data_IF_347469562454
#
_entry.id   IF_347469562454
#
_cell.length_a   1.000
_cell.length_b   1.000
_cell.length_c   1.000
_cell.angle_alpha   90.00
_cell.angle_beta   90.00
_cell.angle_gamma   90.00
#
_symmetry.space_group_name_H-M   'P 1'
#
loop_
_entity.id
_entity.type
_entity.pdbx_description
1 polymer ?
#
# COMPACT_ATOMS: atom_id res chain seq x y z
N UNK A 1 18.08 6.55 -5.41
CA UNK A 1 18.42 5.40 -6.81
C UNK A 1 17.10 4.24 -6.22
N UNK A 2 16.88 4.01 -7.35
CA UNK A 2 15.66 2.88 -7.70
C UNK A 2 16.28 1.48 -7.56
N UNK A 3 15.46 0.65 -6.54
CA UNK A 3 16.19 -0.55 -6.04
C UNK A 3 16.02 -1.48 -7.60
N UNK A 4 17.01 -2.07 -7.90
CA UNK A 4 17.05 -2.63 -9.09
C UNK A 4 16.56 -4.08 -8.48
N UNK A 5 15.38 -4.00 -9.64
CA UNK A 5 14.63 -5.56 -9.37
C UNK A 5 15.75 -6.45 -10.08
N UNK A 6 16.57 -6.85 -9.16
CA UNK A 6 17.04 -8.57 -9.43
C UNK A 6 16.43 -9.43 -10.53
N UNK A 7 17.34 -9.49 -11.56
CA UNK A 7 17.16 -10.36 -12.25
C UNK A 7 17.31 -12.26 -11.15
N UNK A 8 16.72 -12.74 -10.67
CA UNK A 8 16.93 -13.92 -10.59
C UNK A 8 15.84 -14.99 -11.44
N UNK A 9 16.26 -15.77 -12.23
CA UNK A 9 15.52 -16.82 -12.74
C UNK A 9 14.46 -17.60 -12.11
N UNK A 10 13.41 -17.66 -12.47
CA UNK A 10 11.94 -17.76 -11.63
C UNK A 10 12.00 -19.32 -11.28
N UNK A 11 12.10 -19.82 -10.24
CA UNK A 11 11.47 -20.99 -9.78
C UNK A 11 10.05 -21.50 -10.48
N UNK A 12 9.84 -22.50 -10.47
CA UNK A 12 8.10 -22.66 -11.06
C UNK A 12 7.52 -22.50 -10.03
N UNK A 13 6.34 -21.99 -10.53
CA UNK A 13 5.09 -21.05 -10.20
C UNK A 13 4.31 -22.54 -9.33
N UNK A 14 3.92 -22.08 -7.86
CA UNK A 14 3.38 -22.25 -6.79
C UNK A 14 2.19 -23.54 -7.63
N UNK A 15 2.06 -24.50 -7.77
CA UNK A 15 0.22 -24.88 -8.44
C UNK A 15 -0.90 -24.80 -7.86
N UNK A 16 -1.04 -24.55 -6.31
CA UNK A 16 -2.00 -24.80 -5.85
C UNK A 16 -2.82 -23.13 -6.02
N UNK A 17 -4.29 -23.03 -6.76
CA UNK A 17 -5.05 -22.18 -6.85
C UNK A 17 -5.19 -21.65 -5.75
N UNK A 18 -6.40 -20.77 -5.61
CA UNK A 18 -7.41 -20.06 -5.17
C UNK A 18 -8.34 -21.54 -4.65
N UNK A 19 -8.67 -21.54 -3.35
CA UNK A 19 -10.06 -22.62 -3.18
C UNK A 19 -11.16 -21.87 -4.18
N UNK A 20 -12.12 -23.12 -4.64
CA UNK A 20 -13.50 -23.22 -5.50
C UNK A 20 -14.14 -22.29 -4.60
N UNK A 21 -14.71 -21.69 -5.29
CA UNK A 21 -15.92 -20.64 -5.08
C UNK A 21 -17.05 -20.75 -6.11
N UNK A 22 -18.42 -21.37 -5.62
CA UNK A 22 -19.13 -21.33 -6.42
C UNK A 22 -20.05 -20.59 -6.78
N UNK A 23 -19.91 -19.02 -6.36
CA UNK A 23 -20.10 -17.86 -6.69
C UNK A 23 -19.14 -17.46 -7.68
N UNK A 24 -17.90 -17.88 -7.68
CA UNK A 24 -17.23 -17.26 -8.42
C UNK A 24 -16.37 -18.38 -9.32
N UNK A 25 -16.54 -19.10 -9.92
CA UNK A 25 -16.10 -20.34 -10.77
C UNK A 25 -14.95 -19.80 -11.41
N UNK A 26 -14.96 -18.45 -11.79
CA UNK A 26 -13.99 -17.51 -12.69
C UNK A 26 -12.34 -18.00 -11.35
N UNK A 27 -12.46 -17.88 -10.45
CA UNK A 27 -11.46 -17.71 -9.78
C UNK A 27 -10.22 -18.56 -9.76
N UNK A 28 -10.98 -19.74 -10.38
CA UNK A 28 -9.65 -21.22 -10.48
C UNK A 28 -9.46 -20.55 -11.84
N UNK A 29 -9.27 -19.48 -12.69
CA UNK A 29 -8.19 -19.18 -13.98
C UNK A 29 -7.44 -17.63 -13.38
N UNK A 30 -8.53 -16.60 -13.02
CA UNK A 30 -8.05 -15.51 -13.05
C UNK A 30 -7.10 -15.63 -11.84
N UNK A 31 -6.66 -16.56 -10.54
CA UNK A 31 -6.10 -16.55 -10.04
C UNK A 31 -4.76 -17.42 -10.79
N UNK A 32 -4.84 -17.49 -11.34
CA UNK A 32 -3.40 -18.76 -12.13
C UNK A 32 -2.86 -17.46 -13.18
N UNK A 33 -1.60 -17.40 -12.73
CA UNK A 33 -0.81 -16.59 -13.46
C UNK A 33 -0.40 -16.78 -14.67
N UNK A 34 -0.49 -18.40 -15.37
CA UNK A 34 0.20 -18.53 -16.43
C UNK A 34 -1.42 -18.80 -17.35
N UNK A 35 -1.90 -19.43 -17.24
CA UNK A 35 -3.71 -19.10 -17.66
C UNK A 35 -4.00 -17.71 -17.84
N UNK A 36 -4.00 -16.56 -17.04
CA UNK A 36 -4.06 -15.27 -17.62
C UNK A 36 -2.91 -14.96 -18.15
N UNK A 37 -2.26 -16.27 -18.51
CA UNK A 37 -1.04 -14.97 -19.37
C UNK A 37 -1.53 -15.07 -21.18
N UNK A 38 -2.29 -16.31 -21.04
CA UNK A 38 -2.23 -16.73 -22.41
C UNK A 38 -3.78 -16.18 -22.89
N UNK A 39 -4.42 -16.08 -21.52
CA UNK A 39 -5.80 -14.86 -21.79
C UNK A 39 -5.56 -13.58 -22.38
N UNK A 40 -4.73 -13.18 -21.35
CA UNK A 40 -4.07 -11.31 -21.56
C UNK A 40 -3.74 -11.11 -23.11
N UNK A 41 -2.71 -12.42 -23.37
CA UNK A 41 -2.21 -12.22 -25.09
C UNK A 41 -3.53 -12.75 -25.91
N UNK A 42 -4.62 -12.96 -25.63
CA UNK A 42 -5.47 -13.46 -26.70
C UNK A 42 -6.48 -12.46 -26.90
N UNK A 43 -6.42 -11.45 -25.87
CA UNK A 43 -7.41 -10.71 -25.60
C UNK A 43 -6.77 -8.72 -25.91
N UNK A 44 -5.87 -8.67 -25.05
CA UNK A 44 -5.56 -7.13 -24.88
C UNK A 44 -5.36 -6.96 -26.40
N UNK A 45 -5.54 -5.73 -26.81
CA UNK A 45 -5.56 -5.08 -28.14
C UNK A 45 -4.91 -4.19 -28.22
N UNK A 46 -3.52 -3.79 -28.91
CA UNK A 46 -2.83 -3.07 -28.81
C UNK A 46 -3.00 -1.58 -29.23
N UNK A 47 -2.72 -0.73 -28.83
CA UNK A 47 -3.12 0.28 -29.35
C UNK A 47 -2.03 1.73 -30.17
N UNK A 48 -2.18 1.95 -31.18
CA UNK A 48 -1.34 2.94 -32.86
C UNK A 48 -0.30 2.00 -33.23
N UNK A 49 -1.13 0.67 -33.24
CA UNK A 49 -0.19 -0.01 -34.99
C UNK A 49 1.45 -0.57 -34.24
N UNK A 50 1.38 -0.75 -32.67
CA UNK A 50 2.77 -1.38 -32.00
C UNK A 50 2.16 -2.42 -31.82
N UNK A 51 3.83 -3.47 -31.90
CA UNK A 51 3.34 -4.81 -31.24
C UNK A 51 4.27 -5.01 -30.26
N UNK A 52 3.30 -5.55 -29.14
CA UNK A 52 4.09 -6.17 -27.64
C UNK A 52 4.05 -7.18 -27.54
N UNK A 53 4.98 -7.96 -27.20
CA UNK A 53 4.99 -9.51 -26.16
C UNK A 53 4.85 -9.10 -24.89
N UNK A 54 3.49 -9.90 -24.14
CA UNK A 54 3.48 -10.00 -22.58
C UNK A 54 4.08 -11.36 -22.39
N UNK A 55 5.49 -11.20 -21.82
CA UNK A 55 6.25 -11.96 -21.54
C UNK A 55 6.15 -12.98 -20.04
N UNK A 56 5.19 -12.12 -19.78
CA UNK A 56 4.87 -12.43 -18.07
C UNK A 56 3.73 -11.76 -17.48
N UNK A 57 2.94 -12.56 -16.61
CA UNK A 57 1.82 -11.98 -15.48
C UNK A 57 1.82 -12.01 -14.69
N UNK A 58 1.96 -11.50 -13.18
CA UNK A 58 2.30 -11.58 -12.16
C UNK A 58 0.84 -11.13 -11.42
N UNK A 59 0.05 -12.01 -10.77
CA UNK A 59 -0.97 -11.04 -9.85
C UNK A 59 -0.07 -10.19 -8.49
N UNK A 60 -0.85 -9.23 -8.20
CA UNK A 60 -0.46 -7.98 -7.24
C UNK A 60 -1.13 -7.71 -6.43
N UNK A 61 -2.83 -8.13 -6.60
CA UNK A 61 -3.59 -7.75 -5.56
C UNK A 61 -4.63 -8.18 -6.01
N UNK A 62 -5.12 -8.95 -4.80
CA UNK A 62 -6.82 -9.37 -4.65
C UNK A 62 -7.61 -9.11 -3.93
N UNK A 63 -8.68 -8.87 -3.91
CA UNK A 63 -10.10 -8.19 -3.03
C UNK A 63 -11.31 -8.88 -3.60
N UNK A 64 -12.17 -9.43 -2.96
CA UNK A 64 -13.37 -9.84 -2.91
C UNK A 64 -14.27 -9.26 -1.73
N UNK A 65 -15.54 -9.10 -2.37
CA UNK A 65 -16.78 -8.90 -1.66
C UNK A 65 -17.64 -9.47 -2.16
N UNK A 66 -19.03 -9.55 -1.31
CA UNK A 66 -20.05 -10.60 -1.52
C UNK A 66 -20.51 -10.54 -2.68
N UNK A 67 -20.61 -9.76 -3.70
CA UNK A 67 -20.96 -9.75 -5.17
C UNK A 67 -19.69 -9.82 -6.14
N UNK A 68 -18.62 -9.02 -6.49
CA UNK A 68 -17.79 -9.07 -7.21
C UNK A 68 -16.15 -9.14 -6.72
N UNK A 69 -15.24 -9.85 -7.21
CA UNK A 69 -14.21 -10.30 -6.66
C UNK A 69 -13.05 -9.14 -7.96
N UNK A 70 -12.25 -8.52 -7.77
CA UNK A 70 -11.17 -7.29 -8.05
C UNK A 70 -10.29 -8.18 -8.08
N UNK A 71 -9.28 -8.26 -8.75
CA UNK A 71 -7.82 -8.61 -9.32
C UNK A 71 -7.29 -7.93 -10.29
N UNK A 72 -6.06 -7.70 -9.71
CA UNK A 72 -4.78 -6.86 -10.64
C UNK A 72 -3.39 -7.43 -11.01
N UNK A 73 -3.28 -7.38 -11.83
CA UNK A 73 -2.00 -7.87 -12.50
C UNK A 73 -1.11 -6.98 -13.01
N UNK A 74 0.31 -7.10 -13.12
CA UNK A 74 1.41 -6.64 -13.41
C UNK A 74 1.83 -7.85 -14.32
N UNK A 75 1.69 -7.29 -15.88
CA UNK A 75 2.14 -7.81 -17.04
C UNK A 75 3.28 -7.35 -17.82
N UNK A 76 4.56 -7.75 -17.86
CA UNK A 76 5.85 -7.36 -17.94
C UNK A 76 5.72 -7.69 -19.77
N UNK A 77 6.05 -6.44 -20.31
CA UNK A 77 5.73 -5.94 -21.98
C UNK A 77 7.22 -5.91 -22.48
N UNK A 78 7.44 -6.28 -23.66
CA UNK A 78 8.46 -6.17 -24.55
C UNK A 78 7.85 -5.58 -25.72
N UNK A 79 8.67 -3.86 -26.20
CA UNK A 79 8.33 -3.72 -27.20
C UNK A 79 9.03 -4.04 -28.68
N UNK A 80 8.22 -5.10 -29.46
CA UNK A 80 9.15 -5.60 -30.76
C UNK A 80 9.79 -5.00 -31.40
N UNK A 81 9.76 -3.63 -31.82
CA UNK A 81 10.87 -2.58 -32.64
C UNK A 81 11.36 -2.21 -31.93
N UNK A 82 11.43 -2.17 -30.80
CA UNK A 82 12.57 -1.27 -29.88
C UNK A 82 13.49 -2.31 -28.70
N UNK A 83 13.01 -3.22 -28.55
CA UNK A 83 13.37 -4.02 -27.69
C UNK A 83 12.66 -3.40 -25.81
N UNK A 84 12.61 -2.70 -25.93
CA UNK A 84 12.34 -1.81 -24.68
C UNK A 84 11.26 -2.58 -23.22
N UNK A 85 11.61 -3.21 -22.24
CA UNK A 85 10.58 -3.29 -21.69
C UNK A 85 10.36 -2.43 -20.26
N UNK A 86 9.15 -2.95 -20.06
CA UNK A 86 8.00 -2.04 -18.62
C UNK A 86 7.46 -3.12 -18.05
N UNK A 87 6.32 -2.55 -17.00
CA UNK A 87 5.26 -2.79 -16.62
C UNK A 87 4.51 -2.61 -16.94
N UNK A 88 3.39 -2.97 -17.17
CA UNK A 88 1.62 -2.53 -17.52
C UNK A 88 0.63 -3.46 -16.51
N UNK A 89 0.17 -2.87 -15.35
CA UNK A 89 -0.66 -2.88 -14.53
C UNK A 89 -2.27 -3.26 -15.40
N UNK A 90 -3.04 -4.14 -15.35
CA UNK A 90 -4.13 -4.47 -15.74
C UNK A 90 -5.17 -4.67 -14.45
N UNK A 91 -5.92 -4.79 -14.75
CA UNK A 91 -7.18 -5.16 -13.46
C UNK A 91 -8.31 -6.13 -14.39
N UNK A 92 -8.70 -7.27 -13.61
CA UNK A 92 -10.11 -7.76 -13.94
C UNK A 92 -11.17 -8.07 -12.84
N UNK A 93 -12.11 -7.37 -13.23
CA UNK A 93 -13.27 -7.08 -12.64
C UNK A 93 -14.32 -8.31 -12.70
N UNK A 94 -14.30 -9.57 -11.79
CA UNK A 94 -15.23 -10.84 -11.64
C UNK A 94 -16.78 -10.46 -10.79
N UNK A 95 -18.21 -10.97 -11.62
CA UNK A 95 -18.97 -10.68 -10.47
C UNK A 95 -19.69 -11.97 -10.17
N UNK A 96 -20.21 -12.06 -8.91
CA UNK A 96 -20.81 -13.46 -9.05
C UNK A 96 -22.19 -13.84 -9.57
N UNK A 97 -22.81 -12.67 -10.06
CA UNK A 97 -24.03 -12.25 -10.67
C UNK A 97 -23.86 -12.77 -12.55
N UNK A 98 -24.61 -13.56 -13.10
CA UNK A 98 -24.25 -13.66 -14.69
C UNK A 98 -24.83 -12.34 -15.46
N UNK A 99 -24.05 -12.01 -16.39
CA UNK A 99 -24.32 -10.99 -17.19
C UNK A 99 -23.78 -9.74 -16.40
N UNK A 100 -23.80 -9.48 -15.15
CA UNK A 100 -23.50 -8.09 -14.44
C UNK A 100 -22.21 -7.50 -15.33
N UNK A 101 -21.17 -8.23 -14.91
CA UNK A 101 -19.84 -7.62 -16.05
C UNK A 101 -19.87 -7.05 -17.42
N UNK A 102 -20.97 -8.38 -17.77
CA UNK A 102 -21.12 -7.33 -19.38
C UNK A 102 -22.22 -5.94 -19.70
N UNK A 103 -22.66 -6.10 -18.31
CA UNK A 103 -23.68 -5.12 -18.56
C UNK A 103 -22.76 -3.67 -18.06
N UNK A 104 -21.70 -3.90 -17.33
CA UNK A 104 -20.80 -3.03 -16.68
C UNK A 104 -20.05 -2.66 -17.92
N UNK A 105 -19.39 -3.13 -18.84
CA UNK A 105 -18.74 -2.90 -20.15
C UNK A 105 -19.36 -2.51 -20.73
N UNK A 106 -20.82 -2.67 -21.05
CA UNK A 106 -21.15 -1.96 -22.25
C UNK A 106 -21.38 -0.29 -21.74
N UNK A 107 -21.85 -0.41 -20.37
CA UNK A 107 -21.96 0.89 -20.13
C UNK A 107 -21.11 1.80 -20.13
N UNK A 108 -19.85 1.42 -19.87
CA UNK A 108 -18.40 1.76 -19.82
C UNK A 108 -18.09 2.39 -20.96
N UNK A 109 -17.64 1.47 -21.72
CA UNK A 109 -17.47 1.50 -22.87
C UNK A 109 -18.48 3.07 -24.02
N UNK A 110 -19.61 3.11 -23.10
CA UNK A 110 -20.22 4.70 -23.76
C UNK A 110 -20.06 5.59 -23.63
N UNK A 111 -18.66 5.53 -22.28
CA UNK A 111 -17.91 6.77 -21.73
C UNK A 111 -16.55 7.24 -22.11
N UNK A 112 -16.38 6.76 -23.44
CA UNK A 112 -14.57 7.23 -24.40
C UNK A 112 -13.58 7.03 -23.13
N UNK A 113 -13.08 5.91 -22.63
CA UNK A 113 -12.22 5.38 -21.82
C UNK A 113 -10.72 5.94 -21.95
N UNK A 114 -10.57 6.00 -23.35
CA UNK A 114 -9.46 6.66 -22.98
C UNK A 114 -9.19 8.19 -23.31
N UNK A 115 -10.19 8.82 -23.49
CA UNK A 115 -9.90 10.48 -23.59
C UNK A 115 -8.89 10.89 -22.16
N UNK A 116 -8.24 11.72 -22.63
CA UNK A 116 -7.86 12.28 -21.32
C UNK A 116 -6.34 11.12 -21.25
N UNK A 117 -6.36 10.01 -21.14
CA UNK A 117 -5.11 9.60 -21.20
C UNK A 117 -3.81 9.66 -22.28
N UNK A 118 -2.76 10.27 -21.82
CA UNK A 118 -1.69 10.45 -22.53
C UNK A 118 -1.11 9.43 -23.72
N UNK A 119 -0.77 9.51 -24.47
CA UNK A 119 -0.58 8.64 -25.87
C UNK A 119 0.80 7.15 -25.36
N UNK A 120 1.50 8.19 -23.88
CA UNK A 120 2.62 7.08 -23.98
C UNK A 120 2.50 6.41 -22.69
N UNK A 121 0.89 6.45 -22.28
CA UNK A 121 0.19 5.65 -21.16
C UNK A 121 -0.37 4.75 -22.23
N UNK A 122 -1.23 4.79 -23.05
CA UNK A 122 -1.77 3.84 -24.20
C UNK A 122 -1.04 3.10 -24.94
N UNK A 123 -0.94 1.71 -24.16
CA UNK A 123 -0.36 0.32 -24.31
C UNK A 123 -1.21 -0.34 -25.08
N UNK A 124 -2.51 -0.63 -24.53
CA UNK A 124 -3.67 -1.49 -25.38
C UNK A 124 -4.97 -0.61 -25.00
N UNK A 125 -5.89 -0.99 -25.31
CA UNK A 125 -7.30 -0.67 -25.04
C UNK A 125 -7.93 -0.57 -24.00
N UNK A 126 -8.13 0.69 -23.21
CA UNK A 126 -7.86 1.00 -21.70
C UNK A 126 -9.25 -0.03 -21.18
N UNK A 127 -10.08 -0.29 -21.57
CA UNK A 127 -11.32 -0.91 -21.62
C UNK A 127 -11.25 -1.88 -22.23
N UNK A 128 -11.67 -3.48 -21.71
CA UNK A 128 -12.22 -4.58 -22.78
C UNK A 128 -12.98 -5.46 -22.12
N UNK A 129 -13.61 -6.47 -22.44
CA UNK A 129 -14.61 -7.59 -22.31
C UNK A 129 -13.75 -9.26 -22.60
N UNK A 130 -13.78 -9.75 -21.40
CA UNK A 130 -13.38 -11.15 -21.79
C UNK A 130 -14.61 -12.05 -21.69
N UNK A 131 -15.54 -12.65 -22.50
CA UNK A 131 -16.36 -13.44 -22.75
C UNK A 131 -16.53 -15.02 -21.86
N UNK A 132 -15.52 -15.72 -21.81
CA UNK A 132 -15.10 -17.15 -21.61
C UNK A 132 -14.59 -16.70 -19.76
N UNK A 133 -14.48 -15.80 -19.39
CA UNK A 133 -14.47 -15.57 -18.08
C UNK A 133 -15.11 -13.97 -17.37
N UNK A 134 -15.94 -13.84 -18.03
CA UNK A 134 -17.27 -13.19 -17.43
C UNK A 134 -16.33 -11.61 -17.13
N UNK A 135 -15.67 -11.20 -17.30
CA UNK A 135 -14.57 -10.11 -16.92
C UNK A 135 -14.28 -8.85 -17.60
N UNK A 136 -15.09 -8.35 -17.00
CA UNK A 136 -14.18 -6.92 -17.36
C UNK A 136 -12.81 -6.18 -17.00
N UNK A 137 -11.58 -5.97 -17.91
CA UNK A 137 -10.71 -5.85 -17.65
C UNK A 137 -10.44 -4.05 -17.60
N UNK A 138 -9.75 -3.39 -17.18
CA UNK A 138 -9.25 -1.99 -17.20
C UNK A 138 -7.96 -2.27 -17.46
N UNK A 139 -7.42 -1.23 -18.35
CA UNK A 139 -5.80 -0.94 -18.33
C UNK A 139 -5.36 0.18 -17.81
N UNK A 140 -4.22 0.50 -16.67
CA UNK A 140 -3.79 1.23 -16.24
C UNK A 140 -3.55 2.59 -17.34
N UNK A 141 -3.55 4.12 -17.17
CA UNK A 141 -4.19 4.73 -15.95
C UNK A 141 -5.83 4.77 -16.17
N UNK A 142 -6.65 4.06 -16.79
CA UNK A 142 -8.03 4.10 -16.68
C UNK A 142 -8.52 3.45 -15.50
N UNK A 143 -9.05 3.90 -14.67
CA UNK A 143 -9.78 3.23 -13.52
C UNK A 143 -10.92 3.69 -13.20
N UNK A 144 -12.16 3.10 -13.62
CA UNK A 144 -13.97 3.62 -13.56
C UNK A 144 -14.15 4.35 -11.94
N UNK A 145 -13.19 4.02 -10.62
CA UNK A 145 -13.23 4.09 -9.69
C UNK A 145 -12.11 5.76 -9.34
N UNK A 146 -11.48 5.84 -10.34
CA UNK A 146 -10.35 6.98 -10.15
C UNK A 146 -10.55 7.82 -11.34
N UNK A 147 -11.14 8.50 -11.66
CA UNK A 147 -11.54 9.29 -13.25
C UNK A 147 -11.04 10.81 -13.13
N UNK A 148 -10.19 11.16 -12.05
CA UNK A 148 -9.33 11.98 -12.17
C UNK A 148 -7.92 11.34 -12.47
N UNK A 149 -7.32 9.74 -11.96
CA UNK A 149 -6.19 9.89 -12.50
C UNK A 149 -5.68 9.52 -13.63
N UNK A 150 -6.67 9.71 -14.27
CA UNK A 150 -5.88 10.03 -16.23
C UNK A 150 -5.72 11.70 -16.42
N UNK A 151 -6.52 12.64 -15.65
CA UNK A 151 -6.15 13.97 -16.01
C UNK A 151 -4.65 14.17 -15.03
N UNK A 152 -4.71 13.50 -13.84
CA UNK A 152 -3.50 13.69 -13.23
C UNK A 152 -2.01 13.25 -14.03
N UNK A 153 -2.52 11.73 -14.59
CA UNK A 153 -1.26 11.31 -15.49
C UNK A 153 -0.72 12.06 -16.82
N UNK A 154 -1.83 13.05 -17.28
CA UNK A 154 -1.81 13.87 -18.26
C UNK A 154 -1.45 15.35 -17.60
N UNK A 155 -1.99 16.30 -18.44
CA UNK A 155 -1.92 17.56 -18.11
C UNK A 155 -1.85 18.32 -16.66
N UNK A 156 -3.05 17.63 -16.02
CA UNK A 156 -3.28 18.43 -14.92
C UNK A 156 -1.96 18.34 -13.68
N UNK A 157 -1.37 18.54 -13.77
CA UNK A 157 0.40 18.61 -13.26
C UNK A 157 0.77 19.83 -13.45
N UNK A 158 0.44 20.79 -14.63
CA UNK A 158 0.85 21.68 -14.46
C UNK A 158 -0.23 22.94 -13.21
N UNK A 159 -1.13 22.62 -12.71
CA UNK A 159 -1.48 22.96 -11.31
C UNK A 159 -1.28 22.97 -9.99
N UNK A 160 -0.19 22.18 -10.15
CA UNK A 160 0.52 21.82 -8.58
C UNK A 160 2.65 22.24 -9.13
N UNK A 161 2.53 22.15 -10.13
CA UNK A 161 3.71 22.36 -10.81
C UNK A 161 4.79 23.80 -10.01
N UNK A 162 3.95 24.95 -9.91
CA UNK A 162 4.61 26.01 -9.34
C UNK A 162 4.42 26.23 -7.89
N UNK A 163 3.63 25.67 -7.14
CA UNK A 163 3.78 25.19 -5.83
C UNK A 163 5.18 24.41 -5.15
N UNK A 164 5.64 23.50 -6.22
CA UNK A 164 6.68 22.57 -5.74
C UNK A 164 8.05 23.66 -6.50
N UNK A 165 8.07 24.21 -7.63
CA UNK A 165 9.01 24.83 -7.58
C UNK A 165 9.61 25.84 -6.31
N UNK A 166 8.28 26.69 -5.91
CA UNK A 166 8.12 27.78 -4.83
C UNK A 166 9.18 27.41 -4.10
N UNK A 167 9.43 25.88 -3.53
CA UNK A 167 10.03 25.21 -2.50
C UNK A 167 11.84 25.90 -2.58
N UNK A 168 12.08 25.65 -4.26
CA UNK A 168 13.67 25.84 -4.22
C UNK A 168 14.32 28.00 -3.47
N UNK A 169 12.84 28.59 -2.74
CA UNK A 169 13.27 29.81 -2.80
C UNK A 169 13.05 30.45 -3.65
N UNK A 170 13.45 32.06 -3.53
CA UNK A 170 13.44 33.30 -3.99
C UNK A 170 14.46 33.06 -5.45
N UNK A 171 13.50 33.31 -6.77
CA UNK A 171 14.34 33.09 -8.10
C UNK A 171 13.47 32.78 -9.32
N UNK A 172 13.57 33.17 -9.82
CA UNK A 172 12.77 32.45 -11.45
C UNK A 172 13.36 31.14 -12.10
N UNK A 173 12.66 29.99 -11.66
CA UNK A 173 12.73 29.15 -11.89
C UNK A 173 12.12 28.53 -12.70
N UNK A 174 12.06 27.90 -13.55
CA UNK A 174 11.38 27.28 -14.56
C UNK A 174 11.78 25.70 -14.91
N UNK A 175 10.50 24.74 -15.38
CA UNK A 175 10.57 23.09 -15.16
C UNK A 175 11.13 22.98 -16.56
N UNK A 176 12.24 22.14 -16.74
CA UNK A 176 13.53 21.76 -18.50
C UNK A 176 12.77 20.28 -18.60
N UNK A 177 12.98 19.35 -17.58
CA UNK A 177 12.04 17.73 -17.75
C UNK A 177 11.52 17.23 -16.62
N UNK A 178 10.42 16.24 -17.06
CA UNK A 178 9.49 16.08 -15.97
C UNK A 178 9.14 14.53 -16.56
N UNK A 179 9.51 13.65 -15.42
CA UNK A 179 9.23 12.34 -15.20
C UNK A 179 7.85 11.74 -14.28
N UNK A 180 7.14 11.37 -14.60
CA UNK A 180 6.00 10.76 -13.62
C UNK A 180 6.30 9.36 -13.26
N UNK A 181 6.67 8.35 -12.58
CA UNK A 181 6.83 7.58 -12.25
C UNK A 181 5.63 7.00 -11.31
N UNK A 182 4.87 5.75 -11.61
CA UNK A 182 3.73 5.42 -10.68
C UNK A 182 4.27 4.01 -9.76
N UNK A 183 4.44 4.77 -8.18
CA UNK A 183 4.70 3.88 -6.90
C UNK A 183 4.21 2.92 -6.19
N UNK A 184 2.61 3.12 -6.66
CA UNK A 184 1.64 2.28 -6.07
C UNK A 184 0.84 2.57 -7.11
N UNK A 185 -0.42 1.77 -6.96
CA UNK A 185 -1.65 1.36 -7.90
C UNK A 185 -2.64 0.53 -6.84
N UNK A 186 -3.35 1.03 -6.31
CA UNK A 186 -4.44 0.49 -5.71
C UNK A 186 -6.09 0.46 -6.29
N UNK A 187 -5.79 -0.10 -7.36
CA UNK A 187 -7.38 0.28 -8.32
C UNK A 187 -8.33 -0.22 -7.34
N UNK A 188 -9.43 0.70 -7.92
CA UNK A 188 -10.67 1.75 -7.27
C UNK A 188 -10.39 2.52 -5.61
N UNK A 189 -8.74 2.52 -5.28
CA UNK A 189 -8.81 3.18 -4.14
C UNK A 189 -8.08 4.58 -4.04
N UNK A 190 -6.97 4.21 -4.84
CA UNK A 190 -6.06 5.76 -5.39
C UNK A 190 -4.65 4.80 -5.73
N UNK A 191 -4.12 6.30 -6.21
CA UNK A 191 -2.26 6.29 -7.06
C UNK A 191 -1.73 6.41 -5.99
N UNK A 192 -0.20 6.03 -6.17
CA UNK A 192 0.35 7.32 -5.54
C UNK A 192 1.65 7.45 -6.68
N UNK A 193 2.15 8.87 -7.01
CA UNK A 193 3.05 9.12 -8.54
C UNK A 193 4.13 9.67 -8.07
N UNK A 194 5.05 9.13 -8.23
CA UNK A 194 6.99 10.09 -8.28
C UNK A 194 6.82 11.01 -9.27
N UNK A 195 6.71 12.50 -8.83
CA UNK A 195 6.77 13.06 -9.98
C UNK A 195 8.30 13.53 -9.60
N UNK A 196 8.98 13.73 -10.70
CA UNK A 196 10.57 13.92 -10.64
C UNK A 196 10.97 15.74 -11.75
N UNK A 197 11.35 16.65 -11.39
CA UNK A 197 11.49 17.72 -12.15
C UNK A 197 12.50 18.24 -12.05
N UNK A 198 13.25 18.55 -13.01
CA UNK A 198 14.51 18.98 -13.53
C UNK A 198 14.10 20.86 -13.63
N UNK A 199 14.50 21.75 -12.59
CA UNK A 199 14.30 22.96 -12.33
C UNK A 199 15.69 24.05 -13.26
N UNK A 200 15.53 24.81 -13.53
CA UNK A 200 16.43 25.93 -13.80
C UNK A 200 16.40 27.18 -13.50
N UNK A 201 16.92 27.59 -12.82
CA UNK A 201 17.22 29.08 -12.45
C UNK A 201 17.45 29.90 -13.62
N UNK A 202 16.92 31.29 -13.61
CA UNK A 202 16.95 32.23 -15.24
C UNK A 202 18.16 32.76 -15.62
N UNK A 203 18.57 33.37 -14.43
CA UNK A 203 19.75 34.37 -13.55
C UNK A 203 21.27 33.41 -13.86
N UNK A 204 20.88 32.42 -13.15
CA UNK A 204 22.13 32.19 -12.56
C UNK A 204 22.31 30.73 -13.66
N UNK A 205 21.54 30.44 -14.18
CA UNK A 205 21.53 29.02 -15.27
C UNK A 205 22.08 27.44 -14.05
N UNK A 206 20.98 27.85 -12.64
CA UNK A 206 21.54 26.67 -11.92
C UNK A 206 20.66 25.88 -12.02
N UNK A 207 20.66 24.23 -12.24
CA UNK A 207 19.85 23.21 -12.34
C UNK A 207 19.57 22.43 -11.27
N UNK A 208 18.88 21.90 -10.72
CA UNK A 208 18.56 21.38 -9.33
C UNK A 208 16.83 20.10 -9.69
N UNK A 209 16.80 19.47 -9.09
CA UNK A 209 16.06 18.34 -9.26
C UNK A 209 15.80 18.10 -7.90
N UNK A 210 14.13 18.24 -8.38
CA UNK A 210 13.37 18.13 -7.20
C UNK A 210 12.18 17.07 -7.04
N UNK A 211 11.64 16.88 -6.34
CA UNK A 211 10.76 15.20 -5.71
C UNK A 211 10.00 15.76 -5.42
N UNK A 212 8.36 15.02 -5.72
CA UNK A 212 7.56 14.93 -5.09
C UNK A 212 6.89 13.89 -5.32
N UNK A 213 5.87 13.41 -4.01
CA UNK A 213 4.39 12.21 -4.49
C UNK A 213 2.90 12.70 -4.55
N UNK A 214 2.39 12.63 -5.81
CA UNK A 214 1.09 12.70 -5.65
C UNK A 214 0.37 11.55 -5.60
N UNK A 215 -0.44 11.54 -4.71
CA UNK A 215 -1.48 10.99 -4.23
C UNK A 215 -2.90 10.88 -4.56
N UNK A 216 -3.76 10.28 -5.82
CA UNK A 216 -4.85 10.15 -5.92
C UNK A 216 -5.68 9.59 -5.37
N UNK A 217 -6.43 10.29 -4.80
CA UNK A 217 -7.73 9.71 -3.82
C UNK A 217 -9.52 9.51 -4.73
N UNK A 218 -10.02 8.69 -4.45
CA UNK A 218 -11.12 8.22 -5.12
C UNK A 218 -12.38 9.84 -4.50
N UNK A 219 -11.88 10.00 -3.12
CA UNK A 219 -12.85 10.41 -2.50
C UNK A 219 -11.99 11.82 -1.94
N UNK A 220 -12.63 12.48 -1.32
CA UNK A 220 -12.31 14.29 -0.56
C UNK A 220 -11.05 14.10 0.78
N UNK A 221 -11.20 12.38 1.07
CA UNK A 221 -10.39 12.46 1.97
C UNK A 221 -9.14 13.12 2.25
N UNK A 222 -8.09 12.99 1.15
CA UNK A 222 -6.92 13.95 0.78
C UNK A 222 -7.12 15.18 1.50
N UNK A 223 -8.13 15.98 1.62
CA UNK A 223 -8.70 17.23 2.10
C UNK A 223 -8.09 17.36 3.64
N UNK A 224 -8.64 16.16 4.22
CA UNK A 224 -8.57 15.54 6.13
C UNK A 224 -6.94 15.77 6.35
N UNK A 225 -6.49 14.92 5.29
CA UNK A 225 -5.02 15.02 5.35
C UNK A 225 -4.04 15.71 5.42
N UNK A 226 -4.25 16.51 4.21
CA UNK A 226 -3.65 17.63 4.37
C UNK A 226 -3.78 19.17 5.29
N UNK A 227 -4.77 19.01 5.86
CA UNK A 227 -5.16 20.09 7.13
C UNK A 227 -4.03 19.45 8.43
N UNK A 228 -4.50 17.84 8.80
CA UNK A 228 -3.34 17.10 9.45
C UNK A 228 -1.94 17.74 9.45
N UNK A 229 -1.19 17.18 8.61
CA UNK A 229 -0.35 17.19 8.11
C UNK A 229 0.45 18.52 7.79
N UNK A 230 -0.55 19.79 7.68
CA UNK A 230 -0.10 21.03 7.75
C UNK A 230 -0.17 21.11 9.19
N UNK A 231 -0.76 21.27 10.02
CA UNK A 231 -0.88 21.37 11.39
C UNK A 231 0.49 20.74 12.31
N UNK A 232 0.26 19.71 11.77
CA UNK A 232 1.85 18.40 12.29
C UNK A 232 3.13 19.16 11.89
N UNK A 233 2.89 19.36 10.80
CA UNK A 233 4.35 19.95 10.17
C UNK A 233 4.39 21.66 10.75
N UNK A 234 3.58 22.29 10.92
CA UNK A 234 4.03 23.85 11.50
C UNK A 234 4.37 23.53 13.02
N UNK A 235 3.65 23.33 13.69
CA UNK A 235 4.29 22.72 15.21
C UNK A 235 5.61 21.57 15.40
N UNK A 236 6.00 20.80 13.98
CA UNK A 236 7.25 20.33 13.97
C UNK A 236 8.55 21.23 13.91
N UNK A 237 8.61 22.28 13.55
CA UNK A 237 9.42 23.23 13.45
C UNK A 237 9.57 24.07 14.33
N UNK A 238 8.48 24.08 15.86
CA UNK A 238 8.97 24.93 16.78
C UNK A 238 9.59 23.44 17.92
N UNK A 239 10.02 22.40 17.65
CA UNK A 239 10.90 21.81 18.58
C UNK A 239 10.05 21.24 19.31
N UNK A 240 8.48 20.92 19.24
CA UNK A 240 7.73 20.24 20.54
C UNK A 240 7.41 19.01 20.25
N UNK A 241 7.93 17.92 19.23
CA UNK A 241 7.51 17.02 19.46
C UNK A 241 8.69 15.92 18.86
N UNK A 242 8.50 14.66 19.41
CA UNK A 242 9.71 13.11 19.62
C UNK A 242 9.16 12.62 17.74
N UNK A 243 8.74 13.13 16.84
CA UNK A 243 8.53 12.70 15.83
C UNK A 243 8.30 13.72 14.46
N UNK A 244 8.35 13.20 13.45
CA UNK A 244 7.86 14.25 12.36
C UNK A 244 6.98 13.79 11.22
N UNK A 245 6.38 14.36 10.57
CA UNK A 245 5.39 13.65 9.43
C UNK A 245 5.66 14.44 7.97
N UNK A 246 5.08 13.44 7.12
CA UNK A 246 6.08 13.76 5.87
C UNK A 246 5.09 15.22 5.61
N UNK A 247 5.54 16.03 4.67
CA UNK A 247 5.33 17.49 4.79
C UNK A 247 4.68 17.59 3.35
N UNK A 248 2.82 18.30 3.53
CA UNK A 248 1.92 18.31 2.82
C UNK A 248 2.31 20.09 1.57
N UNK A 249 2.66 19.83 0.17
CA UNK A 249 2.34 20.81 -0.04
C UNK A 249 1.54 21.34 -0.71
N UNK A 250 0.48 20.86 -1.29
CA UNK A 250 -0.65 21.49 -1.67
C UNK A 250 -1.82 19.86 -1.87
N UNK A 251 -3.22 20.73 -1.77
CA UNK A 251 -4.13 19.33 -2.36
C UNK A 251 -5.17 20.53 -3.53
N UNK A 252 -5.38 19.45 -4.44
CA UNK A 252 -6.28 19.87 -5.04
C UNK A 252 -7.43 19.13 -5.76
N UNK A 253 -8.60 19.77 -4.94
CA UNK A 253 -9.89 19.20 -4.54
C UNK A 253 -10.17 18.99 -6.18
N UNK A 254 -10.26 19.74 -7.12
CA UNK A 254 -10.41 19.09 -8.31
C UNK A 254 -9.84 17.65 -9.16
N UNK A 255 -9.07 17.81 -8.37
CA UNK A 255 -8.31 16.15 -9.31
C UNK A 255 -8.31 14.96 -7.73
N UNK A 256 -8.80 16.01 -6.82
CA UNK A 256 -8.83 15.05 -5.30
C UNK A 256 -7.44 14.03 -5.12
N UNK A 257 -6.13 15.06 -5.58
CA UNK A 257 -5.11 14.89 -5.21
C UNK A 257 -4.59 15.29 -4.04
N UNK A 258 -3.41 14.44 -3.47
CA UNK A 258 -2.29 15.48 -2.55
C UNK A 258 -0.87 15.33 -2.65
N UNK A 259 -0.19 16.45 -2.67
CA UNK A 259 0.55 16.41 -3.01
C UNK A 259 1.93 16.46 -1.72
N UNK A 260 2.62 15.70 -1.57
CA UNK A 260 3.48 15.65 -0.56
C UNK A 260 5.21 15.67 -0.92
N UNK A 261 5.93 16.40 -0.09
CA UNK A 261 7.61 16.20 -0.16
C UNK A 261 8.11 14.86 -0.39
N UNK A 262 9.01 14.58 -0.87
CA UNK A 262 9.85 13.35 -0.53
C UNK A 262 10.30 13.32 0.63
N UNK A 263 10.20 12.51 1.84
CA UNK A 263 10.60 12.57 3.07
C UNK A 263 12.21 11.90 2.69
N UNK A 264 12.94 12.80 3.47
CA UNK A 264 14.22 12.27 3.50
C UNK A 264 14.53 11.52 4.40
N UNK A 265 15.83 10.95 4.45
CA UNK A 265 16.65 9.92 5.08
C UNK A 265 16.36 8.29 4.13
N UNK A 266 16.23 7.10 4.99
CA UNK A 266 16.21 5.83 4.54
C UNK A 266 14.88 4.86 5.49
N UNK A 267 14.04 3.96 4.84
CA UNK A 267 12.67 3.77 5.09
C UNK A 267 13.33 2.59 5.97
N UNK A 268 12.42 2.52 7.44
CA UNK A 268 12.80 1.31 8.32
C UNK A 268 13.29 -0.29 7.90
N UNK A 269 12.13 -0.28 6.57
CA UNK A 269 12.28 -1.66 5.83
C UNK A 269 13.37 -2.05 5.49
N UNK A 270 13.90 -0.76 4.83
CA UNK A 270 15.56 -0.71 3.91
C UNK A 270 16.72 -0.96 5.22
N UNK A 271 16.78 -0.89 6.09
CA UNK A 271 17.88 -0.45 7.36
C UNK A 271 17.23 -2.27 7.79
N UNK A 272 16.20 -2.27 8.20
CA UNK A 272 16.06 -3.98 8.56
C UNK A 272 16.24 -5.43 7.46
N UNK A 273 16.35 -4.92 6.08
CA UNK A 273 17.30 -5.60 5.43
C UNK A 273 18.33 -5.31 5.14
N UNK A 274 19.14 -4.12 5.64
CA UNK A 274 20.74 -4.35 5.78
C UNK A 274 21.38 -5.05 6.74
N UNK A 275 20.45 -5.50 7.40
CA UNK A 275 21.33 -6.55 8.83
C UNK A 275 22.45 -5.74 9.54
N UNK A 276 22.47 -4.35 9.63
CA UNK A 276 23.35 -3.67 10.77
C UNK A 276 22.01 -3.20 11.73
N UNK A 277 22.99 -4.07 12.78
CA UNK A 277 22.57 -3.80 14.30
C UNK A 277 21.54 -2.81 14.14
N UNK A 278 20.16 -3.52 13.77
CA UNK A 278 18.94 -2.69 13.99
C UNK A 278 18.43 -1.92 15.13
N UNK A 279 18.93 -2.20 16.05
CA UNK A 279 18.46 -2.18 17.18
C UNK A 279 17.92 -0.24 17.65
N UNK A 280 19.00 0.46 17.33
CA UNK A 280 19.48 1.70 17.50
C UNK A 280 17.78 2.16 16.65
N UNK A 281 17.68 1.98 15.43
CA UNK A 281 16.54 2.39 14.51
C UNK A 281 15.42 2.07 15.11
N UNK A 282 15.57 1.01 15.38
CA UNK A 282 14.05 0.13 16.09
C UNK A 282 14.03 0.89 17.62
N UNK A 283 14.81 1.31 18.31
CA UNK A 283 14.55 2.02 19.60
C UNK A 283 13.90 3.54 19.11
N UNK A 284 14.58 4.27 18.22
CA UNK A 284 14.04 5.52 17.61
C UNK A 284 12.82 5.90 17.25
N UNK A 285 12.35 4.63 16.35
CA UNK A 285 11.10 4.15 16.50
C UNK A 285 10.05 4.05 17.15
N UNK A 286 10.45 3.24 18.51
CA UNK A 286 9.63 3.11 19.45
C UNK A 286 9.37 4.34 20.42
N UNK A 287 10.03 4.97 20.72
CA UNK A 287 10.07 6.49 20.82
C UNK A 287 9.37 7.39 20.25
N UNK A 288 9.54 7.29 18.75
CA UNK A 288 8.67 8.40 18.27
C UNK A 288 7.40 8.14 18.26
N UNK A 289 6.72 6.41 18.09
CA UNK A 289 5.50 5.95 18.21
C UNK A 289 4.88 6.39 19.37
N UNK A 290 5.87 5.80 20.51
CA UNK A 290 4.86 6.45 21.87
C UNK A 290 4.41 8.19 21.93
N UNK A 291 5.64 8.63 21.22
CA UNK A 291 5.39 10.21 21.46
C UNK A 291 4.03 10.27 20.63
N UNK A 292 3.97 9.91 19.13
CA UNK A 292 2.35 9.97 18.46
C UNK A 292 1.35 9.56 19.26
N UNK A 293 1.11 8.39 19.83
CA UNK A 293 0.28 7.74 20.39
C UNK A 293 -0.43 8.25 21.86
N UNK A 294 0.48 9.45 22.65
CA UNK A 294 0.31 10.64 23.54
C UNK A 294 0.47 11.87 23.22
N UNK A 295 0.05 11.68 22.03
CA UNK A 295 -0.15 13.31 21.09
C UNK A 295 -1.59 14.17 21.37
N UNK A 296 -1.52 15.08 21.52
CA UNK A 296 -2.59 15.54 21.19
C UNK A 296 -3.28 16.14 19.69
N UNK A 297 -3.48 15.96 18.66
CA UNK A 297 -3.68 15.95 17.17
C UNK A 297 -5.18 17.12 17.29
N UNK A 298 -6.10 17.11 18.23
CA UNK A 298 -7.40 18.22 18.08
C UNK A 298 -7.70 17.62 16.44
N UNK A 299 -7.67 15.84 16.31
CA UNK A 299 -8.56 15.10 15.56
C UNK A 299 -9.58 14.75 15.72
N UNK A 300 -10.67 13.94 15.17
CA UNK A 300 -12.33 14.04 16.13
C UNK A 300 -12.42 12.60 15.84
N UNK A 301 -11.76 11.90 14.31
CA UNK A 301 -12.27 10.40 14.01
C UNK A 301 -11.88 9.82 15.09
N UNK A 302 -12.95 8.59 15.26
CA UNK A 302 -12.44 7.34 16.03
C UNK A 302 -12.87 6.04 15.16
N UNK A 303 -11.95 5.13 16.07
CA UNK A 303 -11.67 4.10 15.61
C UNK A 303 -12.15 2.88 16.55
N UNK A 304 -13.43 2.67 17.34
CA UNK A 304 -13.52 2.14 18.08
C UNK A 304 -13.46 0.50 18.42
N UNK A 305 -13.59 -0.14 19.62
CA UNK A 305 -13.19 -1.65 19.89
C UNK A 305 -13.98 -2.19 18.71
N UNK A 306 -15.31 -1.63 18.09
CA UNK A 306 -16.15 -2.53 17.53
C UNK A 306 -15.48 -2.29 15.94
N UNK A 307 -15.10 -1.43 15.91
CA UNK A 307 -14.35 -1.11 14.42
C UNK A 307 -12.90 -1.93 14.11
N UNK A 308 -12.12 -2.27 15.35
CA UNK A 308 -11.11 -2.82 15.25
C UNK A 308 -11.18 -4.59 15.25
N UNK A 309 -12.25 -5.09 16.07
CA UNK A 309 -13.23 -5.82 16.23
C UNK A 309 -13.26 -6.71 14.18
N UNK A 310 -14.17 -6.09 13.83
CA UNK A 310 -14.19 -5.90 12.74
C UNK A 310 -13.21 -6.07 11.38
N UNK A 311 -12.04 -5.37 11.70
CA UNK A 311 -11.12 -5.13 10.53
C UNK A 311 -10.83 -6.52 11.50
N UNK A 312 -10.44 -7.19 12.39
CA UNK A 312 -9.83 -8.70 12.64
C UNK A 312 -10.62 -9.76 12.03
N UNK A 313 -12.26 -9.49 12.12
CA UNK A 313 -12.96 -10.72 11.92
C UNK A 313 -12.81 -10.75 10.30
N UNK A 314 -12.77 -9.27 9.17
CA UNK A 314 -12.62 -9.88 8.03
C UNK A 314 -11.35 -10.16 7.24
N UNK A 315 -9.83 -9.45 8.25
CA UNK A 315 -8.88 -10.27 8.02
C UNK A 315 -8.96 -11.72 8.28
N UNK A 316 -9.65 -12.49 9.56
CA UNK A 316 -10.03 -13.94 10.16
C UNK A 316 -10.59 -14.59 8.33
N UNK A 317 -11.93 -13.68 8.62
CA UNK A 317 -12.69 -15.03 7.19
C UNK A 317 -11.68 -14.58 5.77
N UNK A 318 -11.20 -13.65 5.31
CA UNK A 318 -10.27 -14.13 4.50
C UNK A 318 -9.27 -15.20 4.34
N UNK A 319 -8.28 -15.14 5.69
CA UNK A 319 -7.25 -16.12 5.85
C UNK A 319 -7.98 -17.66 5.78
N UNK A 320 -9.19 -17.67 6.66
CA UNK A 320 -10.16 -18.67 6.48
C UNK A 320 -10.63 -19.66 5.31
N UNK A 321 -10.60 -18.85 4.50
CA UNK A 321 -11.69 -18.64 2.74
C UNK A 321 -9.88 -19.10 2.27
N UNK A 322 -8.96 -18.25 2.01
CA UNK A 322 -8.02 -18.74 1.63
C UNK A 322 -6.97 -19.72 1.96
N UNK A 323 -6.99 -20.28 2.98
CA UNK A 323 -6.02 -20.92 3.51
C UNK A 323 -6.63 -21.93 4.42
N UNK A 324 -7.76 -23.20 3.89
CA UNK A 324 -8.58 -23.77 4.64
C UNK A 324 -7.83 -24.58 6.04
N UNK A 325 -6.12 -24.61 5.67
CA UNK A 325 -5.61 -25.33 6.80
C UNK A 325 -5.32 -24.75 8.16
N UNK A 326 -5.57 -23.29 8.32
CA UNK A 326 -5.19 -23.01 9.33
C UNK A 326 -6.38 -22.38 10.07
N UNK A 327 -7.40 -22.77 9.42
CA UNK A 327 -8.97 -22.15 10.09
C UNK A 327 -8.81 -22.43 11.21
N UNK A 328 -8.79 -23.51 11.68
CA UNK A 328 -9.31 -23.77 13.44
C UNK A 328 -8.13 -22.89 14.49
N UNK A 329 -7.05 -22.68 13.60
CA UNK A 329 -5.80 -21.58 14.22
C UNK A 329 -6.66 -20.39 14.17
N UNK A 330 -6.88 -19.78 13.18
CA UNK A 330 -7.57 -18.43 12.90
C UNK A 330 -8.57 -18.36 13.95
N UNK A 331 -9.78 -19.13 13.83
CA UNK A 331 -10.99 -19.15 14.42
C UNK A 331 -10.78 -18.96 16.10
N UNK A 332 -10.05 -19.78 16.55
CA UNK A 332 -9.26 -19.85 17.97
C UNK A 332 -8.67 -18.47 18.29
N UNK A 333 -7.68 -18.13 17.57
CA UNK A 333 -7.57 -16.43 17.66
C UNK A 333 -8.02 -15.35 17.81
N UNK A 334 -8.84 -15.15 16.66
CA UNK A 334 -9.91 -14.49 16.25
C UNK A 334 -11.19 -14.60 18.21
N UNK A 335 -11.32 -15.50 18.01
CA UNK A 335 -12.62 -15.39 19.30
C UNK A 335 -11.53 -15.21 20.87
N UNK A 336 -10.00 -15.50 20.99
CA UNK A 336 -9.56 -14.84 21.88
C UNK A 336 -9.30 -13.53 22.08
N UNK A 337 -8.97 -13.01 20.96
CA UNK A 337 -9.14 -11.56 20.65
C UNK A 337 -10.06 -10.73 20.91
N UNK A 338 -11.40 -11.53 20.27
CA UNK A 338 -13.44 -11.07 20.48
C UNK A 338 -13.10 -10.68 21.95
N UNK A 339 -12.87 -12.04 22.49
CA UNK A 339 -13.26 -11.94 24.15
C UNK A 339 -12.04 -11.33 25.11
N UNK A 340 -11.40 -10.52 24.55
CA UNK A 340 -10.56 -10.40 25.62
C UNK A 340 -10.06 -8.76 25.50
N UNK A 341 -9.78 -7.92 24.51
CA UNK A 341 -10.54 -6.72 24.26
C UNK A 341 -11.40 -6.23 24.93
N UNK A 342 -11.01 -5.03 25.28
CA UNK A 342 -11.94 -4.44 26.24
C UNK A 342 -11.96 -2.40 25.56
N UNK A 343 -12.78 -1.82 26.33
CA UNK A 343 -12.78 -0.38 25.73
C UNK A 343 -11.58 0.19 26.80
N UNK A 344 -10.84 1.15 25.68
CA UNK A 344 -10.21 1.70 26.90
C UNK A 344 -10.04 3.39 26.05
N UNK A 345 -9.15 4.21 26.86
CA UNK A 345 -8.81 5.97 26.50
C UNK A 345 -8.69 5.78 25.15
N UNK A 346 -9.38 6.16 23.98
CA UNK A 346 -8.73 6.36 22.69
C UNK A 346 -7.67 7.30 22.69
N UNK A 347 -6.32 7.30 22.21
CA UNK A 347 -5.72 8.00 21.72
C UNK A 347 -4.84 7.88 20.02
N UNK A 348 -4.70 8.86 19.27
CA UNK A 348 -3.67 9.09 17.93
C UNK A 348 -3.05 7.93 17.88
N UNK A 349 -3.89 7.18 16.71
CA UNK A 349 -2.86 6.11 16.24
C UNK A 349 -2.70 6.16 14.13
N UNK A 350 -1.85 6.17 13.58
CA UNK A 350 -1.53 5.90 12.20
C UNK A 350 -2.45 4.88 12.02
N UNK A 351 -2.61 3.79 12.27
CA UNK A 351 -3.70 2.96 11.69
C UNK A 351 -3.10 1.78 10.47
N UNK A 352 -2.24 2.56 9.82
CA UNK A 352 -1.03 1.81 8.46
C UNK A 352 0.11 2.10 9.11
N UNK A 353 0.20 1.57 10.11
CA UNK A 353 2.03 1.73 10.59
C UNK A 353 2.84 0.36 10.28
N UNK A 354 3.65 0.44 9.72
CA UNK A 354 4.52 -0.49 9.22
C UNK A 354 5.98 -0.18 8.69
N UNK A 355 7.01 -0.79 8.62
CA UNK A 355 8.54 -0.56 8.10
C UNK A 355 8.92 0.34 6.91
N UNK A 356 7.95 0.33 6.06
CA UNK A 356 7.94 0.77 5.00
C UNK A 356 7.57 2.60 5.10
N UNK A 357 6.80 2.72 6.09
CA UNK A 357 6.06 4.25 6.30
C UNK A 357 6.85 5.42 7.37
N UNK A 358 7.67 4.38 7.55
CA UNK A 358 8.75 4.63 8.76
C UNK A 358 10.41 5.25 7.93
N UNK A 359 10.93 6.45 8.04
CA UNK A 359 11.42 7.37 7.67
C UNK A 359 12.70 7.53 8.89
N UNK A 360 13.81 7.10 8.39
CA UNK A 360 14.68 7.81 9.11
C UNK A 360 16.06 8.51 8.69
N UNK A 361 15.75 10.09 9.51
CA UNK A 361 17.12 10.74 8.89
C UNK A 361 17.80 11.15 10.02
N UNK A 362 19.09 10.91 10.03
CA UNK A 362 19.33 11.60 11.41
C UNK A 362 18.76 10.83 12.53
N UNK A 363 18.94 11.56 13.78
CA UNK A 363 18.00 11.78 14.80
C UNK A 363 16.69 11.76 14.68
N UNK A 364 16.13 11.45 13.69
CA UNK A 364 14.43 12.45 12.96
C UNK A 364 13.90 11.00 12.58
N UNK A 365 12.87 10.80 13.29
CA UNK A 365 11.45 9.58 13.12
C UNK A 365 10.82 10.26 11.83
N UNK A 366 10.14 10.17 11.29
CA UNK A 366 9.44 10.41 10.02
C UNK A 366 8.37 9.69 9.53
N UNK A 367 7.04 9.89 9.71
CA UNK A 367 5.96 9.41 9.25
C UNK A 367 5.08 9.33 8.11
N UNK A 368 4.95 8.73 7.08
CA UNK A 368 4.43 8.81 5.88
C UNK A 368 3.01 8.01 5.99
N UNK A 369 2.18 8.66 4.81
CA UNK A 369 0.73 7.60 4.67
C UNK A 369 0.05 7.94 5.47
N UNK A 370 -0.17 9.27 6.40
CA UNK A 370 -1.03 9.32 7.56
C UNK A 370 -2.27 9.71 7.20
N UNK A 371 -2.74 8.98 5.91
CA UNK A 371 -4.36 9.57 5.73
C UNK A 371 -5.44 8.40 6.80
N UNK A 372 -4.90 7.08 7.52
CA UNK A 372 -5.22 6.48 7.96
C UNK A 372 -5.66 6.93 9.76
N UNK A 373 -5.01 8.13 10.04
CA UNK A 373 -4.91 8.57 11.44
C UNK A 373 -6.25 8.87 11.99
N UNK A 374 -6.35 8.08 13.01
CA UNK A 374 -7.66 8.25 14.01
C UNK A 374 -7.22 8.31 15.36
N UNK A 375 -8.26 8.21 16.15
CA UNK A 375 -8.66 8.27 17.54
C UNK A 375 -8.62 6.68 17.58
N UNK A 376 -7.67 5.83 18.29
CA UNK A 376 -8.10 4.18 18.76
C UNK A 376 -7.20 3.86 19.62
N UNK A 377 -7.48 2.69 19.72
CA UNK A 377 -6.71 2.01 21.10
C UNK A 377 -5.22 2.19 20.86
N UNK A 378 -4.38 3.36 21.46
CA UNK A 378 -2.99 3.62 21.55
C UNK A 378 -1.96 2.23 21.05
N UNK A 379 -2.56 0.84 21.84
CA UNK A 379 -2.07 -0.56 21.56
C UNK A 379 -1.76 -0.92 20.18
N UNK A 380 -2.33 -0.15 19.36
CA UNK A 380 -2.76 -1.26 17.87
C UNK A 380 -1.55 -0.92 16.73
N UNK A 381 -1.11 0.15 17.10
CA UNK A 381 0.23 0.92 16.20
C UNK A 381 1.45 -0.40 16.61
N UNK A 382 1.73 -0.05 17.26
CA UNK A 382 2.89 -0.87 17.83
C UNK A 382 2.45 -2.57 17.62
N UNK A 383 1.65 -2.81 18.24
CA UNK A 383 1.23 -4.22 17.66
C UNK A 383 1.05 -4.45 16.18
N UNK A 384 0.97 -3.36 15.22
CA UNK A 384 0.71 -3.75 14.25
C UNK A 384 2.45 -3.83 13.16
N UNK A 385 3.01 -2.85 14.17
CA UNK A 385 4.54 -2.91 13.83
C UNK A 385 5.75 -3.74 14.14
N UNK A 386 4.93 -4.33 15.18
CA UNK A 386 5.62 -5.84 16.03
C UNK A 386 4.95 -6.71 14.69
N UNK A 387 3.80 -6.95 14.59
CA UNK A 387 3.57 -7.82 13.50
C UNK A 387 4.15 -8.12 11.76
N UNK A 388 4.58 -6.68 11.68
CA UNK A 388 4.87 -6.31 10.33
C UNK A 388 6.63 -7.38 10.06
N UNK A 389 7.29 -6.91 11.44
CA UNK A 389 8.56 -7.33 11.76
C UNK A 389 8.93 -8.73 12.22
N UNK A 390 8.17 -9.53 12.75
CA UNK A 390 8.45 -10.25 13.73
C UNK A 390 7.47 -11.41 12.41
N UNK A 391 6.09 -10.92 12.33
CA UNK A 391 5.59 -11.85 10.86
C UNK A 391 6.77 -11.83 9.67
N UNK A 392 7.64 -10.88 9.36
CA UNK A 392 8.35 -10.54 8.28
C UNK A 392 7.47 -10.28 7.52
N UNK A 393 6.95 -9.33 7.77
CA UNK A 393 5.53 -8.94 6.11
C UNK A 393 6.77 -7.89 5.58
N UNK A 394 7.20 -8.25 4.27
CA UNK A 394 7.55 -7.33 3.54
C UNK A 394 9.51 -7.25 3.74
N UNK A 395 9.97 -8.40 4.85
CA UNK A 395 11.43 -8.34 5.01
C UNK A 395 11.73 -10.20 4.99
N UNK A 396 11.33 -10.88 3.70
CA UNK A 396 11.31 -11.76 3.70
C UNK A 396 12.86 -12.59 3.80
N UNK A 397 13.88 -11.59 3.40
CA UNK A 397 15.17 -12.03 3.35
C UNK A 397 15.82 -11.79 5.00
N UNK A 398 15.02 -11.26 5.96
CA UNK A 398 15.48 -11.03 7.05
C UNK A 398 15.19 -12.54 7.83
N UNK A 399 16.57 -12.90 8.25
CA UNK A 399 16.35 -14.14 9.61
C UNK A 399 15.59 -13.88 10.65
N UNK A 400 14.69 -14.80 10.86
CA UNK A 400 13.48 -15.03 11.86
C UNK A 400 13.94 -14.88 12.99
N UNK A 401 15.52 -15.12 13.36
CA UNK A 401 15.68 -14.67 14.97
C UNK A 401 16.01 -13.11 15.00
N UNK A 402 16.92 -12.79 14.10
CA UNK A 402 16.94 -11.04 13.93
C UNK A 402 15.53 -10.63 13.54
N UNK A 403 14.50 -10.67 12.97
CA UNK A 403 13.60 -10.30 12.94
C UNK A 403 12.79 -10.28 14.45
N UNK A 404 12.69 -11.18 15.35
CA UNK A 404 12.25 -11.28 16.97
C UNK A 404 12.83 -10.59 17.66
N UNK A 405 14.00 -10.72 17.79
CA UNK A 405 15.33 -9.37 18.34
C UNK A 405 14.73 -8.06 18.15
N UNK A 406 15.05 -8.11 16.94
CA UNK A 406 14.32 -6.25 16.35
C UNK A 406 12.73 -5.88 16.92
N UNK A 407 11.64 -7.11 17.28
CA UNK A 407 10.58 -6.80 17.32
C UNK A 407 10.39 -6.49 18.86
N UNK A 408 11.56 -7.71 19.73
CA UNK A 408 11.72 -7.64 21.23
C UNK A 408 12.38 -6.24 21.56
N UNK A 409 13.35 -5.53 20.92
CA UNK A 409 13.78 -4.13 21.18
C UNK A 409 13.24 -3.05 21.12
N UNK A 410 11.92 -3.34 19.87
CA UNK A 410 11.00 -2.54 19.85
C UNK A 410 10.05 -2.04 21.08
N UNK A 411 9.13 -3.69 21.26
CA UNK A 411 8.29 -3.39 21.99
C UNK A 411 8.88 -3.23 23.64
N UNK A 412 10.45 -3.40 24.12
CA UNK A 412 10.90 -2.74 25.00
C UNK A 412 11.05 -1.36 25.25
N UNK A 413 11.40 -1.02 24.72
CA UNK A 413 11.66 0.67 24.35
C UNK A 413 9.81 1.31 24.26
N UNK A 414 9.03 0.84 23.62
CA UNK A 414 7.87 1.58 23.24
C UNK A 414 7.52 1.44 24.63
N UNK A 415 7.29 0.03 25.59
CA UNK A 415 6.38 0.42 26.89
C UNK A 415 7.43 0.86 27.96
N UNK A 416 8.91 1.06 27.24
CA UNK A 416 9.12 2.18 28.47
C UNK A 416 9.00 3.77 28.59
N UNK A 417 8.29 4.11 27.60
CA UNK A 417 7.68 5.10 27.17
C UNK A 417 5.91 5.53 27.34
N UNK A 418 5.47 4.73 27.38
CA UNK A 418 3.84 4.93 27.50
C UNK A 418 3.24 4.51 29.16
N UNK A 419 2.08 4.55 29.26
CA UNK A 419 1.39 3.97 30.59
C UNK A 419 1.50 2.33 30.84
N UNK A 420 1.34 2.28 31.74
CA UNK A 420 2.41 0.90 31.98
C UNK A 420 0.38 -0.39 31.30
N UNK A 421 -0.81 -0.06 32.02
CA UNK A 421 -1.87 -0.72 31.74
C UNK A 421 -1.77 -1.08 29.89
N UNK A 422 -1.05 -0.12 29.57
CA UNK A 422 -1.51 -0.42 27.77
C UNK A 422 -0.29 -2.39 28.03
N UNK A 423 0.46 -2.27 28.18
CA UNK A 423 1.59 -3.88 28.25
C UNK A 423 0.33 -5.06 28.44
N UNK A 424 -0.69 -5.17 29.28
CA UNK A 424 -1.43 -5.81 29.35
C UNK A 424 -1.88 -6.45 28.41
N UNK A 425 -2.68 -5.69 27.58
CA UNK A 425 -3.46 -6.38 26.41
C UNK A 425 -2.46 -6.24 25.17
N UNK A 426 -1.32 -5.91 24.95
CA UNK A 426 -0.63 -6.43 23.85
C UNK A 426 0.15 -7.45 23.26
N UNK A 427 -0.60 -8.96 23.84
CA UNK A 427 -0.40 -10.13 23.40
C UNK A 427 -1.42 -10.37 22.80
N UNK A 428 -2.91 -9.54 22.57
CA UNK A 428 -4.13 -9.85 21.96
C UNK A 428 -4.19 -9.22 20.85
N UNK A 429 -3.36 -7.75 20.97
CA UNK A 429 -3.37 -6.59 19.79
C UNK A 429 -2.44 -7.53 18.64
N UNK A 430 -1.53 -7.86 19.29
CA UNK A 430 -0.63 -9.16 18.17
C UNK A 430 -1.14 -9.88 17.56
N UNK A 431 -1.75 -10.64 18.22
CA UNK A 431 -2.37 -11.67 17.76
C UNK A 431 -3.62 -11.67 16.61
N UNK A 432 -4.12 -10.18 16.57
CA UNK A 432 -4.94 -9.75 15.99
C UNK A 432 -4.35 -8.99 14.73
N UNK A 433 -3.29 -8.66 14.68
CA UNK A 433 -2.56 -7.44 13.82
C UNK A 433 -1.76 -8.84 12.79
N UNK A 434 -0.95 -10.13 13.73
CA UNK A 434 -0.73 -11.07 13.03
C UNK A 434 -1.68 -11.64 11.69
N UNK A 435 -3.02 -11.67 12.46
CA UNK A 435 -4.27 -12.08 11.61
C UNK A 435 -4.07 -11.11 9.99
N UNK A 436 -4.29 -9.94 10.47
CA UNK A 436 -4.47 -8.63 9.69
C UNK A 436 -3.07 -8.69 9.05
N UNK A 437 -2.29 -9.00 9.04
CA UNK A 437 -0.88 -9.18 8.06
C UNK A 437 -0.87 -10.16 7.63
N UNK A 438 -1.21 -11.50 7.94
CA UNK A 438 -1.45 -12.40 6.62
C UNK A 438 -2.44 -12.45 5.45
N UNK A 439 -3.09 -11.88 6.28
CA UNK A 439 -4.75 -11.28 5.30
C UNK A 439 -3.92 -10.24 4.48
N UNK A 440 -3.23 -9.77 4.82
CA UNK A 440 -2.35 -8.39 4.33
C UNK A 440 -1.50 -9.27 2.76
N UNK A 441 -0.64 -9.92 3.33
CA UNK A 441 0.08 -11.10 2.49
C UNK A 441 -0.54 -12.01 1.23
N UNK A 442 -1.75 -12.85 1.52
CA UNK A 442 -2.87 -12.89 0.44
C UNK A 442 -3.31 -12.24 -0.29
N UNK A 443 -3.99 -10.36 0.29
CA UNK A 443 -4.02 -9.61 -0.32
C UNK A 443 -3.53 -9.17 -1.60
N UNK A 444 -2.00 -8.98 -1.06
CA UNK A 444 -0.77 -8.42 -2.36
C UNK A 444 -0.45 -9.40 -3.06
N UNK A 445 -1.04 -10.74 -2.93
CA UNK A 445 -0.13 -11.76 -3.48
C UNK A 445 1.10 -12.47 -3.51
N UNK A 446 1.70 -11.98 -2.36
CA UNK A 446 2.87 -11.94 -2.35
C UNK A 446 3.43 -13.19 -2.36
N UNK A 447 4.57 -13.16 -3.18
CA UNK A 447 5.34 -14.48 -3.41
C UNK A 447 5.45 -15.96 -2.02
N UNK A 448 5.06 -16.58 -2.78
CA UNK A 448 4.73 -17.81 -1.62
C UNK A 448 4.34 -17.37 -0.38
N UNK A 449 2.75 -16.85 -0.93
CA UNK A 449 2.29 -16.50 0.39
C UNK A 449 1.36 -17.15 1.33
N UNK A 450 1.50 -18.28 0.99
CA UNK A 450 0.78 -19.50 1.91
C UNK A 450 1.70 -20.18 2.79
N UNK A 451 3.37 -19.99 2.26
CA UNK A 451 4.07 -20.55 3.59
C UNK A 451 4.26 -18.70 4.69
N UNK A 452 4.05 -18.02 3.88
CA UNK A 452 4.18 -16.73 5.12
C UNK A 452 2.73 -16.54 5.81
N UNK A 453 1.84 -16.92 4.90
CA UNK A 453 0.74 -16.78 6.03
C UNK A 453 0.68 -17.51 7.17
N UNK A 454 1.20 -19.20 6.51
CA UNK A 454 1.56 -19.91 8.05
C UNK A 454 2.45 -19.80 8.79
N UNK A 455 3.79 -18.90 8.66
CA UNK A 455 4.25 -18.05 9.48
C UNK A 455 3.57 -17.39 10.26
N UNK A 456 3.27 -16.25 9.82
CA UNK A 456 1.94 -15.20 10.36
C UNK A 456 1.40 -16.09 11.52
N UNK A 457 0.60 -16.42 11.43
CA UNK A 457 -0.21 -17.75 12.53
C UNK A 457 0.70 -18.33 13.04
N UNK A 458 1.68 -18.79 12.70
CA UNK A 458 2.77 -19.59 13.80
C UNK A 458 3.81 -18.10 14.92
N UNK A 459 3.44 -17.35 14.72
CA UNK A 459 4.09 -16.34 15.40
C UNK A 459 2.83 -15.55 16.35
N UNK A 460 1.45 -15.42 15.58
CA UNK A 460 0.16 -15.04 16.37
C UNK A 460 0.25 -16.39 17.64
N UNK A 461 -0.03 -17.48 17.16
CA UNK A 461 -0.12 -18.21 18.62
C UNK A 461 1.17 -17.87 19.30
N UNK A 462 2.26 -18.08 19.04
CA UNK A 462 3.58 -17.44 19.80
C UNK A 462 3.48 -15.96 20.80
N UNK A 463 2.65 -15.44 19.88
CA UNK A 463 2.00 -13.93 20.74
C UNK A 463 1.62 -14.18 21.77
N UNK A 464 0.38 -15.08 21.71
CA UNK A 464 -0.82 -15.02 22.90
C UNK A 464 0.07 -15.52 23.77
N UNK A 465 0.77 -17.06 23.81
CA UNK A 465 1.74 -17.20 24.97
C UNK A 465 2.46 -17.17 25.80
N UNK A 466 2.98 -15.28 25.31
CA UNK A 466 3.79 -14.77 26.19
C UNK A 466 5.01 -14.92 25.26
N UNK A 467 5.30 -15.15 24.17
CA UNK A 467 6.37 -14.91 23.83
C UNK A 467 7.24 -14.32 23.49
N UNK A 468 7.09 -13.02 24.12
CA UNK A 468 7.40 -11.92 23.92
C UNK A 468 8.29 -11.26 24.86
N UNK A 469 8.48 -12.66 26.04
CA UNK A 469 9.06 -12.31 27.52
C UNK A 469 10.67 -12.70 27.27
#
# INVERSE_FOLDING_TARGET
MAVPVRNQELPAAWQEGFPADPDFPQLKIASDPGLMLEVFRAHLKPVAGRLYHIEACLPVRFRCRQSRCVLQYSLRLRELTTGRQWDQWVTGLVYAAEGEAERLWQAMRAADPGREIPERWLTFEPLDFIPDLQMVVEVFPYDRRLPNLRRVMGGARREFEPMVLDRLGPGQWSAEERTVEPTRYRTELGAALKYTLEAREALTARSTTLRCYVKVYRNEHGAETFDLLRALSERARAGQRGYSVVRPITYLSELRSLVLEEAPGTALQQILLQGRDPASAVRAVARAVAAFNQDDLGITRRHSLADQLDDVKRASSLVQWAWPEARAEVEAMTAAVVRGLGEVPLAPIHRDLKPDHIFLWGDRVIFIDCDSVVLGDPVRDPAHLFAHIAGRGGLDSMPREQARAGAAAFVEEYFGHVPRPWRERFPLHCAGALIEVAAGIFKRQEREWPRKLTAAVEEAQRALSGGFR
#
